data_IF_706076480842
#
_entry.id   IF_706076480842
#
_cell.length_a   1.000
_cell.length_b   1.000
_cell.length_c   1.000
_cell.angle_alpha   90.00
_cell.angle_beta   90.00
_cell.angle_gamma   90.00
#
_symmetry.space_group_name_H-M   'P 1'
#
loop_
_entity.id
_entity.type
_entity.pdbx_description
1 polymer ?
#
# COMPACT_ATOMS: atom_id res chain seq x y z
N UNK A 1 7.96 6.33 9.42
CA UNK A 1 9.25 7.17 8.71
C UNK A 1 8.95 6.59 6.66
N UNK A 2 9.06 7.30 6.35
CA UNK A 2 9.07 7.49 4.66
C UNK A 2 10.55 7.23 4.12
N UNK A 3 10.37 5.75 3.36
CA UNK A 3 11.58 5.23 3.18
C UNK A 3 12.75 6.60 2.13
N UNK A 4 13.86 6.73 2.68
CA UNK A 4 14.97 7.96 2.14
C UNK A 4 15.52 6.81 0.78
N UNK A 5 15.54 7.77 -0.39
CA UNK A 5 16.54 7.49 -1.35
C UNK A 5 17.72 6.44 -1.23
N UNK A 6 18.18 5.34 -1.61
CA UNK A 6 19.22 4.99 -1.05
C UNK A 6 20.68 5.41 -1.76
N UNK A 7 21.02 6.14 -0.96
CA UNK A 7 22.35 6.80 -1.68
C UNK A 7 22.56 7.90 -1.63
N UNK A 8 21.12 8.76 -1.35
CA UNK A 8 20.87 10.02 -1.18
C UNK A 8 20.71 10.94 0.44
N UNK A 9 20.46 9.35 1.18
CA UNK A 9 20.32 9.77 2.49
C UNK A 9 21.53 11.22 3.07
N UNK A 10 22.10 11.50 3.19
CA UNK A 10 22.86 12.76 3.49
C UNK A 10 23.76 13.05 1.91
N UNK A 11 23.26 13.46 1.26
CA UNK A 11 24.14 14.44 -0.20
C UNK A 11 24.28 15.42 0.55
N UNK A 12 25.39 15.95 0.87
CA UNK A 12 25.55 17.63 1.16
C UNK A 12 24.85 18.37 2.43
N UNK A 13 24.57 17.31 3.36
CA UNK A 13 23.51 17.79 4.48
C UNK A 13 22.27 17.54 4.43
N UNK A 14 21.54 17.29 3.01
CA UNK A 14 20.39 17.19 2.33
C UNK A 14 19.92 15.42 2.74
N UNK A 15 18.79 15.32 2.70
CA UNK A 15 17.54 14.14 3.20
C UNK A 15 16.38 14.00 2.15
N UNK A 16 16.82 13.01 1.11
CA UNK A 16 15.74 13.06 0.05
C UNK A 16 15.12 11.91 0.14
N UNK A 17 13.70 12.09 0.23
CA UNK A 17 12.37 10.91 0.54
C UNK A 17 11.00 11.19 -0.50
N UNK A 18 10.53 9.79 -0.77
CA UNK A 18 9.21 10.20 -1.30
C UNK A 18 7.99 9.90 -0.26
N UNK A 19 6.97 10.60 -0.44
CA UNK A 19 5.67 10.60 0.44
C UNK A 19 4.41 9.75 -0.27
N UNK A 20 4.13 9.27 -0.24
CA UNK A 20 2.91 8.58 -0.60
C UNK A 20 1.41 8.82 -0.18
N UNK A 21 1.23 9.93 0.18
CA UNK A 21 0.01 10.59 0.83
C UNK A 21 -0.89 10.48 -0.14
N UNK A 22 -0.26 10.89 -1.46
CA UNK A 22 -1.53 12.00 -2.40
C UNK A 22 -1.28 10.71 -3.35
N UNK A 23 -2.86 9.96 -3.56
CA UNK A 23 -3.18 9.78 -4.68
C UNK A 23 -3.16 10.11 -6.04
N UNK A 24 -2.96 10.12 -6.96
CA UNK A 24 -3.13 10.89 -8.16
C UNK A 24 -1.82 12.43 -8.33
N UNK A 25 -1.21 12.34 -7.28
CA UNK A 25 -0.33 13.67 -7.67
C UNK A 25 1.02 13.20 -8.52
N UNK A 26 0.76 14.27 -9.53
CA UNK A 26 2.37 14.40 -9.97
C UNK A 26 3.89 13.77 -9.35
N UNK A 27 4.78 13.26 -10.09
CA UNK A 27 5.84 12.79 -9.37
C UNK A 27 6.61 14.26 -8.54
N UNK A 28 6.80 13.90 -7.43
CA UNK A 28 7.41 14.91 -6.30
C UNK A 28 8.25 14.44 -5.42
N UNK A 29 9.26 14.97 -5.08
CA UNK A 29 10.33 14.85 -3.51
C UNK A 29 10.12 15.43 -2.97
N UNK A 30 10.32 15.06 -2.02
CA UNK A 30 10.46 15.73 -0.77
C UNK A 30 12.47 15.95 -0.51
N UNK A 31 12.67 17.13 0.31
CA UNK A 31 13.97 17.20 0.57
C UNK A 31 14.14 18.09 1.65
N UNK A 32 14.61 17.40 2.92
CA UNK A 32 14.87 17.99 4.10
C UNK A 32 16.38 18.44 4.64
N UNK A 33 16.53 19.92 4.76
CA UNK A 33 17.85 20.47 5.56
C UNK A 33 18.20 21.25 6.36
N UNK A 34 18.96 21.23 7.18
CA UNK A 34 19.05 22.50 8.18
C UNK A 34 17.80 22.80 8.65
N UNK A 35 16.91 22.11 8.92
CA UNK A 35 15.61 22.08 9.91
C UNK A 35 14.37 22.62 9.19
N UNK A 36 14.69 22.51 7.95
CA UNK A 36 14.07 23.00 6.90
C UNK A 36 13.44 22.14 5.95
N UNK A 37 12.33 21.92 4.79
CA UNK A 37 11.70 21.19 4.04
C UNK A 37 11.20 21.75 2.60
N UNK A 38 11.12 21.00 1.66
CA UNK A 38 10.77 21.19 0.22
C UNK A 38 10.26 20.46 -0.34
N UNK A 39 8.95 20.69 -1.07
CA UNK A 39 8.53 20.13 -1.60
C UNK A 39 8.80 20.14 -3.22
N UNK A 40 9.19 19.30 -4.21
CA UNK A 40 9.50 19.43 -5.57
C UNK A 40 9.37 18.51 -6.30
N UNK A 41 8.22 19.16 -7.77
CA UNK A 41 8.11 18.48 -8.74
C UNK A 41 9.25 17.65 -9.69
N UNK A 42 9.55 16.80 -9.97
CA UNK A 42 10.45 16.42 -10.60
C UNK A 42 10.46 16.38 -12.05
N UNK A 43 9.15 16.57 -12.81
CA UNK A 43 9.14 16.70 -13.93
C UNK A 43 9.36 18.04 -14.69
N UNK A 44 8.83 18.70 -14.02
CA UNK A 44 9.30 20.36 -14.60
C UNK A 44 10.30 20.94 -13.55
N UNK A 45 10.73 20.58 -12.41
CA UNK A 45 11.71 21.13 -11.40
C UNK A 45 10.67 22.15 -10.33
N UNK A 46 9.44 22.00 -10.61
CA UNK A 46 8.60 23.16 -10.05
C UNK A 46 8.71 22.98 -8.14
N UNK A 47 9.65 23.83 -7.67
CA UNK A 47 9.11 24.13 -6.15
C UNK A 47 7.41 24.03 -5.71
N UNK A 48 6.79 23.56 -4.77
CA UNK A 48 5.30 23.36 -4.33
C UNK A 48 5.85 24.28 -3.53
N UNK A 49 6.31 24.05 -2.31
CA UNK A 49 6.67 24.75 -1.35
C UNK A 49 7.92 24.48 -0.71
N UNK A 50 8.44 25.61 -0.22
CA UNK A 50 9.84 25.69 0.69
C UNK A 50 9.24 26.26 1.91
N UNK A 51 10.08 25.61 3.27
CA UNK A 51 10.09 25.97 4.32
C UNK A 51 11.20 26.07 5.10
N UNK A 52 11.73 27.25 6.24
CA UNK A 52 12.80 26.68 6.92
C UNK A 52 13.96 26.55 6.28
N UNK A 53 13.90 26.81 5.04
CA UNK A 53 15.33 27.02 4.20
C UNK A 53 16.11 28.18 3.39
N UNK A 54 16.99 28.54 3.47
CA UNK A 54 17.74 29.10 2.91
C UNK A 54 17.80 29.12 1.41
N UNK A 55 17.70 30.56 0.51
CA UNK A 55 18.02 30.57 -0.88
C UNK A 55 18.78 29.59 -1.40
N UNK A 56 19.53 29.98 -0.57
CA UNK A 56 21.54 29.03 -1.23
C UNK A 56 20.91 27.46 -1.65
N UNK A 57 20.53 27.01 -0.16
CA UNK A 57 19.91 25.62 0.11
C UNK A 57 19.18 25.15 -0.99
N UNK A 58 17.79 26.22 -1.31
CA UNK A 58 16.81 25.44 -2.08
C UNK A 58 17.85 25.36 -3.47
N UNK A 59 18.83 26.10 -3.97
CA UNK A 59 19.01 26.50 -5.43
C UNK A 59 20.35 24.96 -4.80
N UNK A 60 20.95 24.66 -4.04
CA UNK A 60 21.64 23.37 -4.14
C UNK A 60 20.69 22.48 -4.08
N UNK A 61 19.64 22.17 -3.77
CA UNK A 61 19.12 20.60 -3.66
C UNK A 61 18.65 20.92 -4.91
N UNK A 62 17.62 22.07 -6.07
CA UNK A 62 17.26 21.89 -6.95
C UNK A 62 18.50 21.63 -7.93
N UNK A 63 19.71 21.90 -7.67
CA UNK A 63 20.95 21.44 -8.54
C UNK A 63 21.17 20.14 -8.64
N UNK A 64 20.97 19.66 -7.31
CA UNK A 64 20.83 17.95 -6.99
C UNK A 64 20.29 16.84 -7.79
N UNK A 65 19.20 17.64 -7.73
CA UNK A 65 17.66 16.98 -8.52
C UNK A 65 17.38 17.31 -9.71
N UNK A 66 18.15 18.41 -10.11
CA UNK A 66 18.38 18.15 -11.77
C UNK A 66 19.54 17.60 -12.30
N UNK A 67 20.45 17.42 -11.48
CA UNK A 67 21.96 16.17 -11.80
C UNK A 67 21.37 14.68 -12.07
N UNK A 68 20.24 14.29 -10.64
CA UNK A 68 20.05 13.04 -10.87
C UNK A 68 18.31 13.14 -10.80
N UNK A 69 17.79 13.96 -12.02
CA UNK A 69 16.15 13.64 -11.94
C UNK A 69 16.10 12.60 -12.86
N UNK A 70 16.47 11.96 -13.51
CA UNK A 70 16.06 10.85 -13.97
C UNK A 70 16.76 9.50 -13.53
N UNK A 71 17.06 9.34 -12.54
CA UNK A 71 17.26 8.39 -10.96
C UNK A 71 16.33 8.44 -10.47
N UNK A 72 16.07 9.76 -9.92
CA UNK A 72 14.89 10.34 -9.01
C UNK A 72 13.46 9.56 -9.88
N UNK A 73 13.30 9.88 -10.71
CA UNK A 73 12.34 9.40 -12.08
C UNK A 73 11.98 7.73 -11.67
N UNK A 74 13.12 7.01 -12.11
CA UNK A 74 12.64 5.71 -12.01
C UNK A 74 12.78 4.58 -10.76
N UNK A 75 13.36 5.94 -9.52
CA UNK A 75 13.15 4.91 -8.48
C UNK A 75 11.95 4.76 -8.16
N UNK A 76 11.09 6.13 -8.11
CA UNK A 76 9.97 7.20 -8.08
C UNK A 76 8.63 5.84 -8.84
N UNK A 77 9.03 5.14 -9.89
CA UNK A 77 8.18 4.22 -11.06
C UNK A 77 8.11 2.71 -10.20
N UNK A 78 9.95 2.36 -9.92
CA UNK A 78 10.04 1.27 -9.00
C UNK A 78 9.11 1.36 -8.03
N UNK A 79 9.14 2.72 -6.75
CA UNK A 79 8.49 1.88 -5.86
C UNK A 79 7.14 2.33 -5.77
N UNK A 80 6.34 2.68 -6.70
CA UNK A 80 4.97 2.97 -7.42
C UNK A 80 4.65 1.49 -7.58
N UNK A 81 5.40 0.96 -8.79
CA UNK A 81 5.52 -0.19 -9.56
C UNK A 81 5.24 -1.54 -8.09
N UNK A 82 6.16 -1.60 -6.86
CA UNK A 82 6.41 -2.59 -6.00
C UNK A 82 5.04 -2.08 -5.10
N UNK A 83 4.77 -1.32 -4.60
CA UNK A 83 2.93 -1.18 -3.70
C UNK A 83 2.33 -0.98 -4.61
N UNK A 84 2.14 -0.89 -5.87
CA UNK A 84 0.74 -2.01 -6.78
C UNK A 84 0.90 -3.22 -6.57
N UNK A 85 1.68 -4.10 -6.73
CA UNK A 85 1.75 -5.15 -6.97
C UNK A 85 1.42 -5.68 -5.40
N UNK A 86 1.91 -5.11 -4.28
CA UNK A 86 2.42 -5.45 -2.72
C UNK A 86 0.40 -5.31 -2.73
N UNK A 87 -0.44 -3.99 -2.90
CA UNK A 87 -1.97 -3.63 -3.02
C UNK A 87 -2.42 -4.70 -3.60
N UNK A 88 -2.13 -4.91 -4.44
CA UNK A 88 -3.11 -5.99 -5.34
C UNK A 88 -2.92 -7.62 -4.88
N UNK A 89 -1.69 -7.97 -4.24
CA UNK A 89 -1.93 -9.58 -3.36
C UNK A 89 -2.82 -8.88 -1.77
N UNK A 90 -2.60 -7.87 -1.45
CA UNK A 90 -3.41 -7.62 -0.14
C UNK A 90 -5.15 -7.58 -0.46
N UNK A 91 -5.06 -6.90 -0.83
CA UNK A 91 -6.60 -7.34 -1.70
C UNK A 91 -7.06 -8.83 -2.01
N UNK A 92 -6.21 -9.44 -2.96
CA UNK A 92 -6.55 -11.13 -2.78
C UNK A 92 -6.83 -11.48 -2.12
N UNK A 93 -5.67 -11.31 -0.87
CA UNK A 93 -5.70 -12.10 0.58
C UNK A 93 -6.50 -11.77 1.23
N UNK A 94 -7.17 -10.53 1.31
CA UNK A 94 -8.47 -9.36 2.01
C UNK A 94 -9.90 -10.28 1.57
N UNK A 95 -9.72 -10.77 0.62
CA UNK A 95 -11.05 -11.41 -0.34
C UNK A 95 -11.38 -13.00 -0.09
N UNK A 96 -9.69 -13.72 0.27
CA UNK A 96 -9.89 -14.80 0.67
C UNK A 96 -10.52 -14.86 2.48
N UNK A 97 -10.10 -14.11 2.96
CA UNK A 97 -10.41 -14.15 4.73
C UNK A 97 -11.64 -13.53 4.75
N UNK A 98 -11.90 -12.98 4.11
CA UNK A 98 -13.70 -12.59 4.19
C UNK A 98 -14.20 -13.81 3.39
N UNK A 99 -14.15 -14.67 2.74
CA UNK A 99 -14.73 -16.11 2.53
C UNK A 99 -14.54 -16.69 3.69
N UNK A 100 -13.56 -17.23 4.16
CA UNK A 100 -13.18 -17.61 5.20
C UNK A 100 -14.13 -17.41 6.12
N UNK A 101 -14.14 -16.58 6.71
CA UNK A 101 -15.10 -15.51 8.09
C UNK A 101 -16.24 -16.11 7.78
N UNK A 102 -16.85 -15.50 6.61
CA UNK A 102 -18.36 -15.78 5.97
C UNK A 102 -18.71 -17.08 5.96
N UNK A 103 -17.85 -18.35 5.39
CA UNK A 103 -18.11 -19.63 6.24
C UNK A 103 -17.51 -20.15 7.49
N UNK A 104 -17.33 -19.77 8.35
CA UNK A 104 -16.49 -19.90 9.85
C UNK A 104 -18.05 -19.32 10.41
N UNK A 105 -18.73 -18.06 10.13
CA UNK A 105 -19.77 -17.65 10.62
C UNK A 105 -21.14 -18.30 10.37
N UNK A 106 -21.42 -18.65 9.48
CA UNK A 106 -22.09 -19.98 8.94
C UNK A 106 -21.93 -20.91 9.59
N UNK A 107 -21.10 -21.88 9.68
CA UNK A 107 -20.62 -22.69 10.70
C UNK A 107 -21.41 -22.52 12.34
N UNK A 108 -20.84 -21.48 12.73
CA UNK A 108 -21.69 -21.01 13.66
C UNK A 108 -23.27 -21.02 14.01
N UNK A 109 -23.54 -20.37 12.43
CA UNK A 109 -25.10 -20.10 12.72
C UNK A 109 -25.72 -21.18 12.59
N UNK A 110 -25.38 -22.36 11.86
CA UNK A 110 -25.74 -23.47 12.10
C UNK A 110 -25.91 -24.36 13.34
N UNK A 111 -25.20 -24.58 13.99
CA UNK A 111 -24.62 -24.49 15.29
C UNK A 111 -25.80 -24.65 16.05
N UNK A 112 -26.30 -23.20 15.92
CA UNK A 112 -27.25 -22.66 16.61
C UNK A 112 -29.20 -22.95 16.10
N UNK A 113 -29.09 -23.10 15.04
CA UNK A 113 -30.19 -23.95 14.49
C UNK A 113 -30.67 -25.31 14.03
N UNK A 114 -31.53 -25.79 14.86
CA UNK A 114 -31.82 -27.51 14.98
C UNK A 114 -32.01 -28.28 13.31
N UNK A 115 -31.28 -28.92 12.69
CA UNK A 115 -31.84 -29.30 11.76
C UNK A 115 -32.55 -30.09 11.47
N UNK A 116 -33.99 -29.65 10.99
CA UNK A 116 -35.13 -30.20 10.92
C UNK A 116 -35.21 -30.93 9.25
N UNK A 117 -35.08 -32.52 9.78
CA UNK A 117 -34.90 -33.36 8.39
C UNK A 117 -36.70 -33.32 7.91
N UNK A 118 -37.24 -32.10 7.23
CA UNK A 118 -38.31 -32.43 6.40
C UNK A 118 -38.19 -33.37 4.85
N UNK A 119 -38.72 -33.89 4.86
CA UNK A 119 -38.17 -34.84 3.23
C UNK A 119 -38.54 -33.75 2.19
N UNK A 120 -38.96 -32.46 2.14
CA UNK A 120 -39.24 -32.03 1.26
C UNK A 120 -38.33 -30.34 1.22
N UNK A 121 -37.34 -30.10 1.80
CA UNK A 121 -36.92 -28.59 1.86
C UNK A 121 -35.54 -29.23 1.79
N UNK A 122 -34.85 -30.01 0.25
CA UNK A 122 -33.88 -30.23 -0.29
C UNK A 122 -33.35 -28.87 -0.82
N UNK A 123 -32.20 -28.09 -0.51
CA UNK A 123 -31.26 -27.32 -1.02
C UNK A 123 -30.17 -27.93 -1.77
N UNK A 124 -29.87 -27.69 -2.69
CA UNK A 124 -28.18 -28.16 -3.12
C UNK A 124 -26.97 -27.13 -2.58
N UNK A 125 -27.46 -26.13 -2.54
CA UNK A 125 -26.55 -24.97 -1.95
C UNK A 125 -26.31 -25.48 -0.76
N UNK A 126 -27.54 -25.77 -0.14
CA UNK A 126 -26.94 -25.76 1.21
C UNK A 126 -26.27 -27.47 1.67
N UNK A 127 -26.58 -28.02 0.66
CA UNK A 127 -25.39 -29.54 1.08
C UNK A 127 -23.96 -29.47 0.14
N UNK A 128 -23.97 -28.35 -0.47
CA UNK A 128 -22.94 -27.49 -0.88
C UNK A 128 -21.75 -27.02 0.43
N UNK A 129 -22.66 -25.91 1.08
CA UNK A 129 -22.14 -25.50 2.14
C UNK A 129 -21.60 -26.57 3.27
N UNK A 130 -22.49 -27.51 3.27
CA UNK A 130 -22.22 -28.90 4.42
C UNK A 130 -20.78 -29.31 3.94
N UNK A 131 -20.84 -29.93 2.92
CA UNK A 131 -19.71 -30.36 2.52
C UNK A 131 -18.57 -29.81 3.15
N UNK A 132 -18.43 -28.17 2.61
CA UNK A 132 -17.62 -27.21 2.38
C UNK A 132 -17.46 -27.01 4.57
N UNK A 133 -18.28 -27.25 5.13
CA UNK A 133 -18.60 -27.13 6.71
C UNK A 133 -17.29 -28.47 7.11
N UNK A 134 -17.70 -29.53 6.96
CA UNK A 134 -17.50 -30.88 6.76
C UNK A 134 -15.73 -31.09 6.30
N UNK A 135 -15.64 -30.72 5.41
CA UNK A 135 -14.16 -30.55 5.40
C UNK A 135 -12.91 -29.45 5.82
N UNK A 136 -13.96 -28.31 6.02
CA UNK A 136 -12.91 -27.43 7.03
C UNK A 136 -12.92 -27.71 8.40
N UNK A 137 -13.99 -28.51 8.94
CA UNK A 137 -13.36 -29.25 10.39
C UNK A 137 -12.79 -30.58 10.49
N UNK A 138 -12.60 -31.17 9.30
CA UNK A 138 -11.80 -32.16 9.26
C UNK A 138 -10.23 -31.97 8.76
N UNK A 139 -9.96 -30.60 8.34
CA UNK A 139 -8.50 -30.02 8.04
C UNK A 139 -8.27 -29.15 9.75
N UNK A 140 -8.78 -28.83 10.25
CA UNK A 140 -8.34 -27.88 11.32
C UNK A 140 -8.60 -28.65 12.84
N UNK A 141 -8.50 -30.10 12.83
CA UNK A 141 -8.42 -31.26 13.74
C UNK A 141 -7.07 -31.53 13.62
#
# INVERSE_FOLDING_TARGET
>A
MSPTIKGFEKRKGFRFFFTSHDRGEKPHLHAEGSGGIMKVFLKDLAVEYSRGLTYAEERKILAIIEENQKLFLKEQDDLISKLRLENQQLKSKQSSLQQDLALAQRAVEWRKTPFNFGSDDFDPDDYLTHLKLMLYFLAAG
#
